data_IF_781281379187
#
_entry.id   IF_781281379187
#
_cell.length_a   1.000
_cell.length_b   1.000
_cell.length_c   1.000
_cell.angle_alpha   90.00
_cell.angle_beta   90.00
_cell.angle_gamma   90.00
#
_symmetry.space_group_name_H-M   'P 1'
#
loop_
_entity.id
_entity.type
_entity.pdbx_description
1 polymer ?
#
# COMPACT_ATOMS: atom_id res chain seq x y z
N UNK A 1 -9.26 -23.06 12.73
CA UNK A 1 -8.97 -22.33 11.30
C UNK A 1 -7.74 -21.94 11.24
N UNK A 2 -6.77 -22.57 10.30
CA UNK A 2 -5.72 -22.93 10.32
C UNK A 2 -4.94 -20.79 9.66
N UNK A 3 -3.96 -20.55 10.72
CA UNK A 3 -3.16 -19.50 10.73
C UNK A 3 -3.28 -18.95 8.75
N UNK A 4 -3.40 -18.16 7.89
CA UNK A 4 -3.15 -17.97 6.97
C UNK A 4 -1.80 -17.45 6.97
N UNK A 5 -0.77 -18.33 6.10
CA UNK A 5 0.69 -17.95 5.64
C UNK A 5 0.45 -16.25 5.24
N UNK A 6 1.26 -15.31 5.82
CA UNK A 6 1.23 -13.81 5.60
C UNK A 6 3.14 -14.33 4.49
N UNK A 7 2.72 -13.23 3.32
CA UNK A 7 3.88 -12.98 2.72
C UNK A 7 4.70 -11.39 2.80
N UNK A 8 5.51 -11.09 3.32
CA UNK A 8 6.30 -9.68 3.18
C UNK A 8 6.02 -8.98 1.40
N UNK A 9 6.02 -8.02 1.37
CA UNK A 9 5.76 -6.90 0.09
C UNK A 9 6.83 -7.11 -0.74
N UNK A 10 8.35 -7.28 -0.30
CA UNK A 10 9.42 -7.62 -0.76
C UNK A 10 9.13 -8.73 -1.26
N UNK A 11 8.64 -10.02 -0.35
CA UNK A 11 9.07 -11.17 -1.31
C UNK A 11 7.67 -11.21 -2.31
N UNK A 12 6.87 -10.84 -2.34
CA UNK A 12 5.86 -11.08 -3.71
C UNK A 12 6.76 -10.20 -4.56
N UNK A 13 6.65 -9.04 -4.64
CA UNK A 13 8.18 -8.10 -5.54
C UNK A 13 8.53 -9.32 -6.23
N UNK A 14 9.69 -9.72 -5.47
CA UNK A 14 10.80 -10.73 -5.45
C UNK A 14 10.02 -11.79 -7.06
N UNK A 15 9.07 -12.85 -5.85
CA UNK A 15 8.41 -13.67 -7.00
C UNK A 15 7.88 -13.53 -8.21
N UNK A 16 6.99 -12.37 -8.27
CA UNK A 16 6.34 -11.66 -9.34
C UNK A 16 7.74 -11.35 -10.46
N UNK A 17 8.77 -10.53 -9.81
CA UNK A 17 9.72 -10.25 -10.81
C UNK A 17 10.29 -11.61 -11.57
N UNK A 18 10.51 -12.54 -10.79
CA UNK A 18 10.94 -13.63 -11.32
C UNK A 18 9.60 -14.75 -12.40
N UNK A 19 8.63 -14.54 -12.21
CA UNK A 19 7.50 -14.30 -12.95
C UNK A 19 7.65 -13.62 -14.49
N UNK A 20 7.99 -12.90 -14.41
CA UNK A 20 8.30 -11.66 -15.36
C UNK A 20 9.26 -11.86 -16.42
N UNK A 21 10.17 -12.06 -15.65
CA UNK A 21 11.18 -12.57 -16.34
C UNK A 21 11.25 -13.66 -17.32
N UNK A 22 10.38 -14.75 -17.14
CA UNK A 22 9.86 -15.87 -17.89
C UNK A 22 11.00 -16.72 -17.70
N UNK A 23 11.99 -17.05 -17.29
CA UNK A 23 13.09 -18.14 -17.29
C UNK A 23 12.34 -19.44 -17.06
N UNK A 24 11.43 -19.43 -15.60
CA UNK A 24 10.46 -20.35 -15.18
C UNK A 24 9.45 -20.65 -15.40
N UNK A 25 8.79 -21.55 -15.04
CA UNK A 25 7.04 -21.88 -15.24
C UNK A 25 6.73 -21.26 -13.86
N UNK A 26 5.26 -20.80 -14.24
CA UNK A 26 4.55 -20.90 -12.44
C UNK A 26 4.57 -21.57 -11.93
N UNK A 27 4.66 -22.71 -12.13
CA UNK A 27 5.06 -24.05 -11.26
C UNK A 27 6.24 -24.44 -10.53
N UNK A 28 7.53 -24.55 -11.24
CA UNK A 28 8.46 -24.25 -10.85
C UNK A 28 8.81 -23.22 -10.05
N UNK A 29 8.54 -21.90 -10.18
CA UNK A 29 8.69 -20.54 -9.45
C UNK A 29 7.59 -21.27 -7.75
N UNK A 30 6.23 -21.72 -7.71
CA UNK A 30 5.73 -22.05 -6.73
C UNK A 30 6.56 -23.53 -5.68
N UNK A 31 6.88 -24.03 -6.45
CA UNK A 31 7.45 -25.20 -6.36
C UNK A 31 8.61 -24.77 -5.29
N UNK A 32 10.16 -23.90 -6.15
CA UNK A 32 11.05 -22.83 -5.64
C UNK A 32 10.59 -22.48 -4.06
N UNK A 33 9.95 -21.50 -3.99
CA UNK A 33 9.14 -20.53 -3.10
C UNK A 33 8.40 -21.65 -1.74
N UNK A 34 7.99 -22.96 -1.91
CA UNK A 34 6.53 -23.68 -1.38
C UNK A 34 5.08 -22.70 -1.22
N UNK A 35 4.56 -21.95 -2.90
CA UNK A 35 3.83 -21.17 -2.81
C UNK A 35 2.96 -22.06 -3.26
N UNK A 36 1.40 -21.58 -3.03
CA UNK A 36 0.42 -22.48 -4.09
C UNK A 36 1.02 -21.20 -5.43
N UNK A 37 0.63 -21.92 -7.17
CA UNK A 37 0.91 -21.45 -7.92
C UNK A 37 -0.15 -19.83 -7.78
N UNK A 38 -1.82 -20.48 -7.71
CA UNK A 38 -2.53 -18.99 -7.74
C UNK A 38 -1.94 -17.64 -7.13
N UNK A 39 -1.21 -18.04 -6.01
CA UNK A 39 -0.71 -16.78 -5.49
C UNK A 39 0.79 -16.32 -6.23
N UNK A 40 1.18 -16.75 -7.02
CA UNK A 40 1.81 -16.68 -7.96
C UNK A 40 1.74 -15.65 -9.04
N UNK A 41 0.53 -16.27 -10.21
CA UNK A 41 -0.43 -15.68 -10.64
C UNK A 41 -0.96 -14.62 -10.13
N UNK A 42 -1.52 -14.62 -8.99
CA UNK A 42 -1.98 -13.06 -8.74
C UNK A 42 -0.70 -11.44 -8.35
N UNK A 43 0.17 -12.06 -7.43
CA UNK A 43 1.01 -11.57 -7.50
C UNK A 43 2.17 -11.06 -8.97
N UNK A 44 2.13 -11.87 -9.54
CA UNK A 44 2.56 -11.51 -11.26
C UNK A 44 1.31 -10.64 -11.77
N UNK A 45 -0.05 -10.63 -11.49
CA UNK A 45 -0.95 -9.61 -12.30
C UNK A 45 -0.82 -8.44 -11.39
N UNK A 46 -0.72 -8.50 -10.13
CA UNK A 46 -0.74 -7.25 -9.61
C UNK A 46 0.69 -6.09 -9.87
N UNK A 47 2.11 -7.27 -10.11
CA UNK A 47 3.11 -6.14 -10.65
C UNK A 47 3.20 -5.52 -12.06
N UNK A 48 1.90 -6.12 -12.88
CA UNK A 48 1.82 -5.96 -13.79
C UNK A 48 1.09 -4.53 -14.04
N UNK A 49 -0.43 -5.05 -12.87
CA UNK A 49 -1.17 -3.44 -13.08
C UNK A 49 -0.51 -2.45 -12.11
N UNK A 50 0.38 -2.60 -11.12
CA UNK A 50 1.07 -1.79 -10.30
C UNK A 50 1.97 -1.17 -11.01
N UNK A 51 2.51 -1.54 -11.84
CA UNK A 51 3.67 -0.88 -13.05
C UNK A 51 3.45 0.31 -13.74
N UNK A 52 2.04 -0.19 -13.97
CA UNK A 52 1.67 1.62 -14.69
C UNK A 52 1.27 2.46 -13.85
N UNK A 53 0.78 2.45 -12.98
CA UNK A 53 0.54 3.29 -11.87
C UNK A 53 2.33 3.87 -11.10
N UNK A 54 3.27 3.35 -11.29
CA UNK A 54 4.55 3.33 -10.71
C UNK A 54 4.88 4.92 -12.17
N UNK A 55 4.98 3.78 -13.22
CA UNK A 55 5.51 4.54 -14.46
C UNK A 55 4.70 6.03 -14.16
N UNK A 56 3.57 6.09 -14.21
CA UNK A 56 2.56 7.09 -14.46
C UNK A 56 2.65 8.04 -13.55
N UNK A 57 3.05 7.66 -12.26
CA UNK A 57 3.61 8.60 -11.38
C UNK A 57 4.66 9.57 -11.11
N UNK A 58 5.83 9.06 -12.24
CA UNK A 58 7.07 8.97 -11.98
C UNK A 58 7.97 9.47 -10.47
N UNK A 59 7.30 8.36 -9.57
CA UNK A 59 8.17 8.45 -8.39
C UNK A 59 7.39 8.68 -7.33
N UNK A 60 6.35 9.87 -7.78
CA UNK A 60 5.68 10.65 -6.54
C UNK A 60 5.08 9.89 -5.43
N UNK A 61 5.01 9.28 -4.48
CA UNK A 61 4.75 8.74 -3.28
C UNK A 61 3.39 8.98 -3.14
N UNK A 62 2.42 7.73 -2.72
CA UNK A 62 0.75 8.14 -2.64
C UNK A 62 0.84 8.70 -0.86
N UNK A 63 0.38 9.87 -1.04
CA UNK A 63 0.61 9.84 0.34
C UNK A 63 0.28 11.59 0.40
N UNK A 64 -0.25 12.17 1.79
CA UNK A 64 -0.39 13.82 1.30
C UNK A 64 0.60 14.43 1.34
N UNK A 65 1.08 15.36 1.08
CA UNK A 65 2.56 16.06 1.01
C UNK A 65 2.87 16.95 2.70
N UNK A 66 3.78 16.83 2.96
CA UNK A 66 3.97 17.25 4.15
C UNK A 66 3.52 18.76 4.57
N UNK A 67 3.38 19.23 3.65
CA UNK A 67 2.55 20.02 3.58
C UNK A 67 0.99 20.59 3.34
N UNK A 68 0.28 19.15 2.93
CA UNK A 68 -0.87 18.79 3.17
C UNK A 68 -0.99 18.70 4.76
N UNK A 69 -0.27 17.79 5.26
CA UNK A 69 -0.60 17.34 6.66
C UNK A 69 -0.67 18.63 7.80
N UNK A 70 0.79 19.04 7.30
CA UNK A 70 0.78 20.49 8.30
C UNK A 70 -0.29 21.27 8.03
N UNK A 71 -0.81 21.30 6.87
CA UNK A 71 -2.32 22.65 6.74
C UNK A 71 -3.02 21.83 7.42
N UNK A 72 -3.88 20.59 7.70
CA UNK A 72 -4.38 20.07 8.27
C UNK A 72 -4.26 20.07 9.71
N UNK A 73 -3.66 19.85 9.81
CA UNK A 73 -3.19 19.96 11.66
C UNK A 73 -3.26 21.54 11.90
N UNK A 74 -3.12 22.26 11.14
CA UNK A 74 -3.20 23.87 11.93
C UNK A 74 -4.91 23.94 11.48
N UNK A 75 -5.71 23.15 10.45
CA UNK A 75 -6.71 23.13 10.56
C UNK A 75 -7.86 22.61 11.79
N UNK A 76 -7.36 21.84 12.25
CA UNK A 76 -7.76 20.52 12.70
C UNK A 76 -7.59 21.52 14.72
N UNK A 77 -6.21 22.27 15.19
CA UNK A 77 -5.81 22.79 15.96
C UNK A 77 -6.98 24.52 15.87
N UNK A 78 -7.20 25.13 14.64
CA UNK A 78 -8.21 26.21 14.79
C UNK A 78 -9.97 25.78 15.34
N UNK A 79 -9.87 24.61 14.83
CA UNK A 79 -11.44 24.34 14.72
C UNK A 79 -11.96 23.77 16.35
N UNK A 80 -10.34 23.27 16.90
CA UNK A 80 -10.71 22.80 18.56
C UNK A 80 -10.61 24.17 19.48
N UNK A 81 -9.63 25.14 18.90
CA UNK A 81 -9.88 26.10 19.43
C UNK A 81 -11.06 26.72 19.41
N UNK A 82 -12.23 26.94 18.30
CA UNK A 82 -13.13 27.88 18.28
C UNK A 82 -14.27 27.17 18.81
N UNK A 83 -14.48 25.30 18.63
CA UNK A 83 -14.92 24.43 19.41
C UNK A 83 -15.11 24.61 20.82
N UNK A 84 -13.62 24.79 21.51
CA UNK A 84 -13.78 25.32 22.98
C UNK A 84 -14.16 26.77 23.74
N UNK A 85 -14.12 27.68 22.56
CA UNK A 85 -14.95 28.96 22.57
C UNK A 85 -16.42 28.96 23.11
N UNK A 86 -16.54 28.17 21.81
CA UNK A 86 -18.04 27.91 21.58
C UNK A 86 -19.16 27.25 22.59
N UNK A 87 -18.12 26.13 23.05
CA UNK A 87 -18.48 25.40 24.20
C UNK A 87 -19.00 26.64 25.77
N UNK A 88 -17.90 26.93 26.09
CA UNK A 88 -17.74 27.69 27.18
C UNK A 88 -19.02 29.15 26.84
N UNK A 89 -18.94 29.37 25.74
CA UNK A 89 -20.16 30.20 25.57
C UNK A 89 -21.89 29.83 25.92
N UNK A 90 -21.80 28.35 25.30
CA UNK A 90 -23.09 28.04 25.36
C UNK A 90 -22.98 27.12 27.15
N UNK A 91 -22.62 27.74 27.90
CA UNK A 91 -22.14 26.74 29.76
C UNK A 91 -22.56 27.91 30.55
N UNK A 92 -22.82 29.19 30.13
CA UNK A 92 -23.66 30.38 30.57
C UNK A 92 -24.76 30.60 30.41
#
# INVERSE_FOLDING_TARGET
MAKRRNFSDAFKAKVALETLHGDKTIQEIAAKYQVHPNQVSTWKRQAVEGMVDVFSRGGKSEGPTEAEVKELHAKIGRLTVENDFLAQGLKK
#
